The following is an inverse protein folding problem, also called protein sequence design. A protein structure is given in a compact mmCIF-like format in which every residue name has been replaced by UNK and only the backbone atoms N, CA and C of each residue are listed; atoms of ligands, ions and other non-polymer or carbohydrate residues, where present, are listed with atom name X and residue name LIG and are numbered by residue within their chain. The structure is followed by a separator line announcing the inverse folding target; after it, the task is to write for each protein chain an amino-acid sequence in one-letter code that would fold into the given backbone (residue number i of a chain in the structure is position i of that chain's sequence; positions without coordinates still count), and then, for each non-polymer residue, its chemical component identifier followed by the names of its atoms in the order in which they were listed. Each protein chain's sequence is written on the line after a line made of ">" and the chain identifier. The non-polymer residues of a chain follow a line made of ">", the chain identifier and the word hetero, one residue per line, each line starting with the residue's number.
data_IF_157718813557
#
_entry.id   IF_157718813557
#
_cell.length_a   1.000
_cell.length_b   1.000
_cell.length_c   1.000
_cell.angle_alpha   90.00
_cell.angle_beta   90.00
_cell.angle_gamma   90.00
#
_symmetry.space_group_name_H-M   'P 1'
#
loop_
_entity.id
_entity.type
_entity.pdbx_description
1 polymer ?
#
# COMPACT_ATOMS: atom_id res chain seq x y z
N UNK A 1 8.13 11.98 -23.88
CA UNK A 1 9.22 12.79 -24.93
C UNK A 1 10.19 13.06 -24.56
N UNK A 2 10.29 13.63 -23.19
CA UNK A 2 11.80 14.01 -22.59
C UNK A 2 12.72 12.90 -22.44
N UNK A 3 12.25 11.63 -21.69
CA UNK A 3 12.79 10.27 -21.65
C UNK A 3 13.83 9.78 -22.48
N UNK A 4 13.22 9.99 -23.82
CA UNK A 4 13.31 9.53 -25.14
C UNK A 4 14.85 10.29 -25.84
N UNK A 5 15.24 11.70 -25.40
CA UNK A 5 16.09 12.46 -25.74
C UNK A 5 17.30 12.08 -24.35
N UNK A 6 16.26 11.63 -23.04
CA UNK A 6 17.74 11.63 -22.32
C UNK A 6 18.27 10.14 -22.69
N UNK A 7 17.68 9.50 -22.75
CA UNK A 7 18.16 8.22 -23.33
C UNK A 7 19.16 7.97 -24.43
N UNK A 8 18.82 8.57 -24.90
CA UNK A 8 19.29 9.16 -26.37
C UNK A 8 20.85 9.41 -26.69
N UNK A 9 20.96 10.49 -25.73
CA UNK A 9 21.73 11.43 -25.87
C UNK A 9 22.98 10.81 -24.18
N UNK A 10 22.42 10.25 -23.33
CA UNK A 10 23.10 9.76 -23.02
C UNK A 10 24.00 8.23 -22.39
N UNK A 11 23.16 7.23 -23.28
CA UNK A 11 23.03 6.07 -23.88
C UNK A 11 23.17 5.63 -24.56
N UNK A 12 23.46 6.15 -25.72
CA UNK A 12 23.42 5.33 -27.05
C UNK A 12 24.82 5.85 -27.47
N UNK A 13 26.00 6.08 -27.09
CA UNK A 13 27.13 5.93 -27.26
C UNK A 13 27.49 4.35 -27.70
N UNK A 14 27.29 3.59 -27.37
CA UNK A 14 27.37 2.40 -27.41
C UNK A 14 26.37 1.40 -28.40
N UNK A 15 25.29 2.63 -28.96
CA UNK A 15 24.02 1.80 -29.33
C UNK A 15 23.07 1.10 -28.16
N UNK A 16 21.54 0.91 -28.44
CA UNK A 16 20.60 0.30 -28.01
C UNK A 16 19.93 1.55 -26.95
N UNK A 17 20.22 2.51 -26.86
CA UNK A 17 19.30 3.55 -26.15
C UNK A 17 18.09 3.38 -26.35
N UNK A 18 17.32 2.91 -27.56
CA UNK A 18 15.97 2.36 -27.73
C UNK A 18 15.10 1.16 -27.09
N UNK A 19 16.43 0.36 -26.30
CA UNK A 19 15.80 -0.75 -25.30
C UNK A 19 15.62 0.12 -24.03
N UNK A 20 16.32 0.83 -23.52
CA UNK A 20 16.08 1.43 -22.31
C UNK A 20 15.33 2.74 -22.42
N UNK A 21 15.02 3.14 -23.46
CA UNK A 21 13.34 3.92 -23.99
C UNK A 21 12.18 3.12 -23.12
N UNK A 22 12.19 2.05 -23.95
CA UNK A 22 11.39 1.11 -24.07
C UNK A 22 11.06 0.41 -22.49
N UNK A 23 12.00 0.10 -21.69
CA UNK A 23 11.73 -0.62 -20.34
C UNK A 23 11.19 0.81 -19.60
N UNK A 24 11.68 2.05 -19.19
CA UNK A 24 11.40 3.09 -19.32
C UNK A 24 9.92 3.37 -19.46
N UNK A 25 9.61 3.04 -20.55
CA UNK A 25 8.23 3.19 -21.25
C UNK A 25 7.12 2.50 -20.37
N UNK A 26 7.45 1.08 -20.63
CA UNK A 26 6.93 0.43 -19.60
C UNK A 26 6.97 0.29 -18.04
N UNK A 27 7.90 0.94 -17.56
CA UNK A 27 7.87 2.09 -16.08
C UNK A 27 6.61 2.64 -16.35
N UNK A 28 6.62 3.54 -17.03
CA UNK A 28 5.30 4.47 -17.19
C UNK A 28 4.11 4.07 -17.71
N UNK A 29 3.85 2.91 -18.47
CA UNK A 29 2.52 2.33 -18.24
C UNK A 29 1.94 1.35 -17.58
N UNK A 30 3.41 0.67 -16.55
CA UNK A 30 3.00 0.24 -15.36
C UNK A 30 2.39 0.99 -14.10
N UNK A 31 2.99 2.01 -14.37
CA UNK A 31 2.05 3.16 -13.26
C UNK A 31 0.60 3.41 -13.49
N UNK A 32 0.68 3.77 -14.96
CA UNK A 32 -1.07 3.64 -15.47
C UNK A 32 -1.65 2.90 -15.30
N UNK A 33 -1.16 1.70 -15.41
CA UNK A 33 -2.33 0.12 -15.38
C UNK A 33 -2.25 0.56 -13.86
N UNK A 34 -1.56 0.06 -12.83
CA UNK A 34 -2.05 0.46 -11.19
C UNK A 34 -3.31 1.48 -10.91
N UNK A 35 -2.92 2.64 -11.22
CA UNK A 35 -4.02 3.67 -11.67
C UNK A 35 -5.25 3.12 -11.95
N UNK A 36 -5.64 2.35 -13.11
CA UNK A 36 -6.43 2.65 -13.41
C UNK A 36 -7.11 0.78 -12.74
N UNK A 37 -6.17 -0.16 -12.24
CA UNK A 37 -6.45 -1.23 -11.66
C UNK A 37 -6.84 -0.91 -10.08
N UNK A 38 -6.18 0.26 -10.10
CA UNK A 38 -6.43 0.56 -8.07
C UNK A 38 -8.14 1.08 -8.50
N UNK A 39 -8.51 2.14 -9.42
CA UNK A 39 -10.09 2.63 -9.88
C UNK A 39 -10.58 1.83 -9.84
N UNK A 40 -10.71 0.65 -10.74
CA UNK A 40 -11.74 -0.07 -10.90
C UNK A 40 -11.88 -1.08 -9.82
N UNK A 41 -10.60 -1.14 -8.56
CA UNK A 41 -11.62 -2.06 -7.40
C UNK A 41 -11.63 -1.02 -6.20
N UNK A 42 -11.29 0.21 -6.27
CA UNK A 42 -12.12 0.77 -4.95
C UNK A 42 -12.70 2.27 -5.76
N UNK A 43 -13.43 2.49 -6.67
CA UNK A 43 -14.09 3.46 -7.11
C UNK A 43 -15.51 3.04 -7.11
N UNK A 44 -16.92 3.24 -6.70
CA UNK A 44 -17.83 3.52 -7.02
C UNK A 44 -18.68 3.19 -8.25
N UNK A 45 -18.04 3.61 -9.31
CA UNK A 45 -18.76 3.55 -10.90
C UNK A 45 -18.75 1.83 -11.02
N UNK A 46 -17.50 0.92 -10.43
CA UNK A 46 -17.50 0.07 -10.88
C UNK A 46 -17.87 -1.06 -10.20
N UNK A 47 -17.96 -2.76 -10.39
CA UNK A 47 -18.62 -3.73 -9.96
C UNK A 47 -18.22 -3.92 -8.33
N UNK A 48 -16.57 -3.89 -7.84
CA UNK A 48 -16.43 -4.29 -6.92
C UNK A 48 -16.92 -3.90 -5.36
N UNK A 49 -17.41 -2.41 -5.75
CA UNK A 49 -17.73 -1.83 -5.09
C UNK A 49 -18.84 -1.81 -4.92
N UNK A 50 -20.04 -1.97 -5.65
CA UNK A 50 -20.83 -2.08 -5.95
C UNK A 50 -21.66 -2.98 -5.37
N UNK A 51 -20.66 -4.44 -5.37
CA UNK A 51 -21.34 -5.47 -5.00
C UNK A 51 -20.90 -5.48 -3.30
N UNK A 52 -20.31 -4.99 -2.61
CA UNK A 52 -19.85 -4.54 -1.64
C UNK A 52 -21.30 -3.71 -1.24
N UNK A 53 -21.20 -2.71 -1.84
CA UNK A 53 -22.52 -1.60 -1.36
C UNK A 53 -24.10 -2.50 -1.05
N UNK A 54 -24.30 -3.85 -2.34
CA UNK A 54 -25.30 -4.32 -2.42
C UNK A 54 -25.01 -5.56 -1.13
N UNK A 55 -24.14 -5.75 -0.70
CA UNK A 55 -23.80 -7.09 0.33
C UNK A 55 -24.70 -6.17 1.31
N UNK A 56 -24.05 -4.76 1.71
CA UNK A 56 -24.65 -3.86 2.77
C UNK A 56 -26.36 -4.45 3.09
N UNK A 57 -27.18 -4.51 2.15
CA UNK A 57 -27.85 -4.55 2.16
C UNK A 57 -29.00 -5.90 3.31
N UNK A 58 -27.33 -6.89 3.31
CA UNK A 58 -28.25 -8.15 4.21
C UNK A 58 -27.50 -8.19 5.31
N UNK A 59 -26.95 -6.90 5.68
CA UNK A 59 -25.48 -6.96 7.00
C UNK A 59 -24.24 -6.47 7.15
N UNK A 60 -24.14 -6.53 8.12
CA UNK A 60 -22.34 -6.26 8.19
C UNK A 60 -21.90 -7.22 8.00
N UNK A 61 -21.66 -8.82 8.18
CA UNK A 61 -21.13 -9.77 8.31
C UNK A 61 -21.19 -9.80 6.49
N UNK A 62 -22.07 -9.72 5.28
CA UNK A 62 -21.98 -10.13 3.92
C UNK A 62 -21.03 -8.68 3.35
N UNK A 63 -21.16 -7.35 4.08
CA UNK A 63 -20.66 -6.76 3.59
C UNK A 63 -18.87 -7.30 3.78
N UNK A 64 -18.24 -7.39 4.84
CA UNK A 64 -17.23 -7.91 5.40
C UNK A 64 -16.62 -9.28 4.14
N UNK A 65 -17.38 -9.51 4.43
CA UNK A 65 -17.55 -11.04 3.30
C UNK A 65 -16.81 -10.52 1.89
N UNK A 66 -17.45 -10.21 1.37
CA UNK A 66 -17.57 -9.30 0.15
C UNK A 66 -15.90 -8.27 -0.03
N UNK A 67 -15.87 -7.41 0.72
CA UNK A 67 -14.69 -6.66 0.66
C UNK A 67 -13.67 -7.67 0.81
N UNK A 68 -13.32 -8.36 1.77
CA UNK A 68 -11.91 -9.54 1.99
C UNK A 68 -12.20 -10.29 0.75
N UNK A 69 -12.84 -10.71 -0.28
CA UNK A 69 -13.14 -11.00 -1.14
C UNK A 69 -12.99 -10.26 -2.71
N UNK A 70 -13.13 -9.11 -2.49
CA UNK A 70 -12.62 -8.30 -3.44
C UNK A 70 -11.11 -7.48 -3.01
N UNK A 71 -10.60 -7.76 -1.83
CA UNK A 71 -9.32 -7.41 -1.54
C UNK A 71 -8.47 -8.73 -2.09
N UNK A 72 -9.00 -9.73 -2.09
CA UNK A 72 -8.45 -11.20 -2.80
C UNK A 72 -8.27 -10.80 -4.19
N UNK A 73 -9.24 -10.74 -4.57
CA UNK A 73 -8.97 -10.89 -6.46
C UNK A 73 -8.63 -9.79 -7.06
N UNK A 74 -8.32 -8.23 -6.24
CA UNK A 74 -7.32 -7.12 -6.80
C UNK A 74 -5.97 -7.84 -7.26
N UNK A 75 -5.32 -9.21 -6.19
CA UNK A 75 -3.85 -9.63 -6.41
C UNK A 75 -3.42 -10.00 -7.48
N UNK A 76 -4.71 -10.52 -7.95
CA UNK A 76 -4.58 -11.56 -9.40
C UNK A 76 -4.08 -10.12 -10.49
N UNK A 77 -5.07 -9.20 -10.78
CA UNK A 77 -4.59 -8.00 -11.67
C UNK A 77 -2.98 -7.27 -11.25
N UNK A 78 -2.89 -6.93 -10.14
CA UNK A 78 -2.04 -6.36 -9.51
C UNK A 78 -0.65 -7.19 -9.67
N UNK A 79 -0.16 -8.44 -9.33
CA UNK A 79 0.50 -9.53 -9.54
C UNK A 79 0.78 -9.55 -11.06
N UNK A 80 -0.27 -10.00 -11.79
CA UNK A 80 -0.10 -10.03 -13.12
C UNK A 80 0.47 -8.85 -14.04
N UNK A 81 0.10 -7.81 -13.81
CA UNK A 81 0.73 -6.45 -14.33
C UNK A 81 2.43 -6.19 -13.46
N UNK A 82 2.66 -6.46 -12.49
CA UNK A 82 4.18 -6.36 -11.82
C UNK A 82 5.03 -7.47 -13.13
N UNK A 83 4.20 -9.14 -13.09
CA UNK A 83 4.87 -9.98 -13.98
C UNK A 83 5.93 -9.76 -15.32
N UNK A 84 4.34 -8.99 -15.85
CA UNK A 84 4.39 -8.39 -17.60
C UNK A 84 5.65 -7.10 -17.75
N UNK A 85 5.55 -6.39 -16.47
CA UNK A 85 6.65 -5.24 -15.91
C UNK A 85 7.80 -5.55 -16.19
N UNK A 86 7.95 -6.49 -15.42
CA UNK A 86 9.77 -7.34 -15.18
C UNK A 86 10.47 -7.85 -16.05
N UNK A 87 8.90 -9.04 -16.90
CA UNK A 87 9.42 -9.80 -18.15
C UNK A 87 9.90 -8.48 -19.16
N UNK A 88 9.15 -7.58 -19.45
CA UNK A 88 9.12 -6.96 -20.78
C UNK A 88 10.64 -6.00 -20.33
N UNK A 89 10.76 -5.22 -19.29
CA UNK A 89 12.07 -4.55 -19.12
C UNK A 89 13.10 -5.70 -19.07
N UNK A 90 13.23 -6.59 -18.37
CA UNK A 90 14.10 -7.60 -18.68
C UNK A 90 14.63 -7.90 -20.06
N UNK A 91 13.64 -8.48 -20.31
CA UNK A 91 14.19 -8.74 -21.64
C UNK A 91 14.49 -7.70 -22.95
N UNK A 92 14.60 -6.57 -22.55
CA UNK A 92 14.87 -5.38 -23.46
C UNK A 92 16.05 -5.20 -23.14
N UNK A 93 16.25 -5.06 -21.44
CA UNK A 93 17.45 -4.80 -20.97
C UNK A 93 18.52 -5.65 -21.87
N UNK A 94 18.01 -7.23 -21.54
CA UNK A 94 19.04 -8.21 -22.44
C UNK A 94 19.53 -8.22 -23.65
N UNK A 95 18.48 -7.38 -24.17
CA UNK A 95 18.79 -7.37 -25.93
C UNK A 95 19.49 -6.02 -26.07
N UNK A 96 19.61 -5.06 -24.81
CA UNK A 96 20.93 -3.91 -25.03
C UNK A 96 22.30 -4.59 -24.53
N UNK A 97 21.88 -5.17 -23.28
CA UNK A 97 23.28 -5.94 -23.23
C UNK A 97 24.42 -6.99 -24.00
N UNK A 98 23.18 -7.49 -25.09
CA UNK A 98 23.73 -8.30 -26.57
C UNK A 98 23.85 -7.35 -27.50
N UNK A 99 23.61 -5.84 -27.54
CA UNK A 99 24.07 -5.35 -28.44
C UNK A 99 25.10 -4.18 -28.13
N UNK A 100 25.36 -4.29 -26.68
CA UNK A 100 26.45 -2.73 -26.52
C UNK A 100 27.99 -4.09 -25.56
N UNK A 101 27.36 -5.50 -25.20
CA UNK A 101 28.37 -6.37 -24.93
C UNK A 101 28.74 -6.23 -23.50
N UNK A 102 27.66 -5.17 -22.50
CA UNK A 102 28.13 -4.89 -21.46
C UNK A 102 27.14 -6.03 -20.74
N UNK A 103 27.86 -6.55 -19.18
CA UNK A 103 26.84 -7.48 -18.65
C UNK A 103 26.05 -6.50 -17.91
N UNK A 104 24.44 -7.51 -17.32
CA UNK A 104 23.54 -7.52 -16.56
C UNK A 104 22.54 -6.67 -17.23
N UNK A 105 22.71 -6.46 -18.29
CA UNK A 105 21.68 -6.07 -19.12
C UNK A 105 20.14 -6.00 -18.69
N UNK A 106 19.75 -7.24 -18.50
CA UNK A 106 18.51 -7.72 -17.63
C UNK A 106 18.32 -6.64 -16.78
N UNK A 107 19.22 -6.73 -15.46
CA UNK A 107 18.88 -6.29 -14.00
C UNK A 107 18.56 -4.78 -14.40
N UNK A 108 19.00 -4.07 -15.43
CA UNK A 108 19.27 -2.66 -15.51
C UNK A 108 17.98 -2.32 -16.44
N UNK A 109 17.20 -3.15 -17.06
CA UNK A 109 16.34 -2.88 -17.57
C UNK A 109 15.10 -2.76 -16.82
N UNK A 110 14.98 -3.40 -15.43
CA UNK A 110 14.07 -3.47 -14.45
C UNK A 110 14.83 -2.20 -13.58
N UNK A 111 15.19 -1.30 -13.24
CA UNK A 111 16.40 -0.63 -12.68
C UNK A 111 15.06 0.02 -13.50
N UNK A 112 15.60 0.99 -14.94
CA UNK A 112 15.41 1.31 -15.63
C UNK A 112 13.78 1.46 -15.84
N UNK A 113 12.82 0.79 -15.93
CA UNK A 113 11.32 0.15 -15.69
C UNK A 113 10.95 0.65 -14.47
N UNK A 114 11.85 0.38 -13.10
CA UNK A 114 11.79 1.10 -11.63
C UNK A 114 11.44 2.65 -11.63
N UNK A 115 12.49 3.59 -12.58
CA UNK A 115 12.69 4.98 -12.88
C UNK A 115 11.58 5.58 -13.51
N UNK A 116 11.23 4.88 -14.52
CA UNK A 116 10.10 5.27 -15.35
C UNK A 116 8.63 5.62 -14.98
N UNK A 117 8.50 4.18 -13.98
CA UNK A 117 7.04 4.28 -12.82
C UNK A 117 7.62 5.45 -12.37
N UNK A 118 8.52 5.95 -11.48
CA UNK A 118 9.17 6.57 -10.48
C UNK A 118 8.96 8.51 -11.31
N UNK A 119 9.03 8.55 -12.65
CA UNK A 119 9.15 9.87 -13.46
C UNK A 119 7.73 10.55 -13.31
N UNK A 120 6.49 10.11 -12.87
CA UNK A 120 5.36 10.83 -12.61
C UNK A 120 4.97 10.87 -10.76
N UNK A 121 6.31 10.49 -10.15
CA UNK A 121 6.16 10.63 -9.07
C UNK A 121 5.26 11.84 -8.05
N UNK A 122 5.71 13.17 -8.86
CA UNK A 122 6.18 14.59 -8.35
C UNK A 122 4.51 14.92 -8.68
N UNK A 123 3.62 14.34 -9.66
CA UNK A 123 2.65 13.93 -9.59
C UNK A 123 1.50 13.60 -8.68
N UNK A 124 1.82 12.40 -8.79
CA UNK A 124 1.20 11.14 -7.53
C UNK A 124 1.21 11.44 -6.52
N UNK A 125 2.52 11.99 -5.66
CA UNK A 125 2.64 13.29 -4.76
C UNK A 125 1.47 14.10 -4.27
N UNK A 126 1.58 14.67 -5.21
CA UNK A 126 0.75 15.96 -5.05
C UNK A 126 -0.62 15.39 -5.19
N UNK A 127 -1.24 14.75 -6.07
CA UNK A 127 -2.45 14.03 -5.55
C UNK A 127 -2.65 13.39 -4.35
N UNK A 128 -1.67 12.58 -3.69
CA UNK A 128 -2.07 12.06 -2.62
C UNK A 128 -1.77 13.30 -1.36
N UNK A 129 -1.04 14.33 -1.34
CA UNK A 129 -1.40 15.70 -0.40
C UNK A 129 -2.51 16.35 -0.41
N UNK A 130 -3.10 16.68 -1.79
CA UNK A 130 -4.41 16.81 -2.17
C UNK A 130 -5.28 16.34 -1.03
N UNK A 131 -5.90 14.94 -0.76
CA UNK A 131 -6.66 14.13 -0.40
C UNK A 131 -6.83 14.84 1.34
N UNK A 132 -5.51 14.69 2.54
CA UNK A 132 -5.67 15.19 3.71
C UNK A 132 -5.91 16.65 3.75
N UNK A 133 -5.76 17.44 2.78
CA UNK A 133 -5.50 19.32 2.66
C UNK A 133 -7.51 18.81 2.58
N UNK A 134 -8.10 18.40 1.80
CA UNK A 134 -10.08 18.52 2.03
C UNK A 134 -10.17 17.85 2.88
N UNK A 135 -10.08 16.83 3.16
CA UNK A 135 -10.00 16.29 4.37
C UNK A 135 -10.20 17.28 5.34
N UNK A 136 -9.15 17.99 5.92
CA UNK A 136 -9.18 18.58 6.94
C UNK A 136 -9.74 20.47 6.46
N UNK A 137 -10.05 20.20 5.57
CA UNK A 137 -10.67 21.84 4.63
C UNK A 137 -12.04 21.16 5.41
N UNK A 138 -12.48 19.80 5.15
CA UNK A 138 -14.49 19.82 5.53
C UNK A 138 -14.73 19.46 6.98
N UNK A 139 -13.40 19.03 7.37
CA UNK A 139 -13.51 18.90 8.90
C UNK A 139 -13.48 20.10 9.91
N UNK A 140 -12.38 21.94 9.29
CA UNK A 140 -12.81 22.71 9.92
C UNK A 140 -14.11 23.58 9.19
N UNK A 141 -14.62 23.10 7.99
CA UNK A 141 -15.75 23.85 7.53
C UNK A 141 -16.87 23.31 8.46
N UNK A 142 -16.74 22.18 9.03
CA UNK A 142 -17.93 21.64 9.86
C UNK A 142 -18.00 22.37 11.42
N UNK A 143 -16.56 21.82 11.55
CA UNK A 143 -16.19 22.58 13.05
C UNK A 143 -16.78 24.15 13.51
N UNK A 144 -16.67 25.10 12.43
CA UNK A 144 -16.96 26.78 12.17
C UNK A 144 -18.07 27.08 12.11
N UNK A 145 -19.45 25.59 11.31
CA UNK A 145 -20.83 25.93 10.94
C UNK A 145 -20.45 26.83 9.74
N UNK A 146 -19.64 26.19 8.99
CA UNK A 146 -19.74 27.12 7.58
C UNK A 146 -21.41 26.47 6.89
N UNK A 147 -21.41 27.43 5.50
CA UNK A 147 -22.63 27.15 5.33
C UNK A 147 -22.60 25.92 4.38
N UNK A 148 -24.23 25.16 3.93
CA UNK A 148 -24.30 24.11 3.72
C UNK A 148 -23.39 23.90 2.14
N UNK A 149 -23.44 25.37 1.48
CA UNK A 149 -22.45 24.92 -0.02
C UNK A 149 -21.19 25.01 0.29
N UNK A 150 -20.39 25.25 1.56
CA UNK A 150 -19.54 25.07 1.36
C UNK A 150 -18.83 23.75 1.93
N UNK A 151 -19.91 23.37 2.64
CA UNK A 151 -20.09 21.86 3.30
C UNK A 151 -20.03 20.68 1.73
N UNK A 152 -20.42 20.84 0.94
CA UNK A 152 -21.28 20.19 -0.46
C UNK A 152 -20.22 20.19 -1.23
N UNK A 153 -19.15 21.73 -1.28
CA UNK A 153 -17.83 21.54 -1.57
C UNK A 153 -17.14 21.11 -1.93
N UNK A 154 -16.56 21.30 0.12
CA UNK A 154 -15.81 20.35 0.36
C UNK A 154 -15.77 18.70 0.89
N UNK A 155 -17.00 18.16 0.32
CA UNK A 155 -17.54 16.88 0.30
C UNK A 155 -16.97 16.45 -0.92
N UNK A 156 -17.11 16.91 -1.57
CA UNK A 156 -16.94 16.66 -3.37
C UNK A 156 -15.30 16.69 -3.57
N UNK A 157 -14.97 17.24 -2.86
CA UNK A 157 -13.27 17.57 -3.17
C UNK A 157 -12.63 16.78 -1.90
N UNK A 158 -13.54 15.72 -0.46
CA UNK A 158 -12.78 14.88 0.05
C UNK A 158 -13.38 13.72 -1.04
N UNK A 159 -14.00 13.27 -1.48
CA UNK A 159 -14.33 12.20 -2.69
C UNK A 159 -13.96 11.92 -3.41
N UNK A 160 -12.88 13.12 -4.11
CA UNK A 160 -11.51 13.04 -5.13
C UNK A 160 -10.47 13.05 -4.45
N UNK A 161 -10.63 13.31 -3.27
CA UNK A 161 -9.16 13.10 -2.43
C UNK A 161 -9.36 11.52 -1.48
N UNK A 162 -10.41 10.82 -1.33
CA UNK A 162 -10.17 9.56 -1.46
C UNK A 162 -9.90 8.43 -2.66
N UNK A 163 -10.38 8.53 -3.68
CA UNK A 163 -9.94 7.76 -4.71
C UNK A 163 -8.53 8.23 -5.24
N UNK A 164 -7.69 9.52 -5.19
CA UNK A 164 -6.50 9.78 -4.91
C UNK A 164 -5.35 9.03 -4.15
N UNK A 165 -5.86 9.37 -2.72
CA UNK A 165 -5.01 8.47 -1.67
C UNK A 165 -5.55 7.05 -2.28
N UNK A 166 -6.13 6.29 -2.72
CA UNK A 166 -5.94 5.15 -3.13
C UNK A 166 -5.21 4.76 -3.75
N UNK A 167 -5.21 5.75 -5.01
CA UNK A 167 -4.19 4.85 -7.06
C UNK A 167 -2.62 5.62 -6.26
N UNK A 168 -2.73 6.79 -5.11
CA UNK A 168 -1.30 6.72 -4.24
C UNK A 168 -0.71 5.29 -3.91
N UNK A 169 -1.49 5.18 -2.96
CA UNK A 169 -0.98 3.79 -2.66
C UNK A 169 -0.78 2.58 -2.88
N UNK A 170 -1.63 2.90 -4.08
CA UNK A 170 -1.40 1.26 -5.22
C UNK A 170 -0.17 1.67 -5.91
N UNK A 171 0.10 2.72 -6.11
CA UNK A 171 1.40 3.01 -6.85
C UNK A 171 2.69 3.04 -5.75
N UNK A 172 2.32 3.35 -4.51
CA UNK A 172 3.21 2.90 -3.57
C UNK A 172 3.49 1.75 -3.87
N UNK A 173 2.86 0.86 -3.55
CA UNK A 173 3.30 -0.81 -3.68
C UNK A 173 3.95 -1.29 -4.81
N UNK A 174 3.33 -1.15 -6.00
CA UNK A 174 3.79 -1.52 -6.98
C UNK A 174 5.37 -0.90 -7.45
N UNK A 175 5.37 0.35 -7.14
CA UNK A 175 7.23 0.76 -7.27
C UNK A 175 7.88 -0.03 -6.48
N UNK A 176 7.65 -0.28 -5.21
CA UNK A 176 8.54 -0.80 -3.98
C UNK A 176 8.17 -2.50 -4.74
N UNK A 177 7.88 -3.15 -5.33
CA UNK A 177 7.69 -4.72 -6.28
C UNK A 177 8.26 -4.49 -6.68
N UNK A 178 8.93 -3.41 -8.21
CA UNK A 178 9.94 -2.97 -9.08
C UNK A 178 11.16 -3.09 -8.46
N UNK A 179 11.74 -2.32 -7.45
CA UNK A 179 12.32 -1.96 -6.91
C UNK A 179 13.11 -2.91 -5.83
N UNK A 180 12.32 -3.75 -5.32
CA UNK A 180 12.77 -4.98 -4.79
C UNK A 180 13.60 -6.31 -5.62
N UNK A 181 13.33 -6.43 -6.70
CA UNK A 181 13.84 -7.07 -7.36
C UNK A 181 15.39 -6.77 -7.98
N UNK A 182 15.46 -5.04 -7.98
CA UNK A 182 16.36 -4.52 -8.01
C UNK A 182 17.60 -4.72 -7.17
N UNK A 183 16.80 -4.49 -5.85
CA UNK A 183 17.41 -4.54 -4.39
C UNK A 183 18.10 -5.58 -3.77
N UNK A 184 17.15 -6.82 -4.16
CA UNK A 184 17.61 -8.27 -3.86
C UNK A 184 19.17 -8.91 -5.29
N UNK A 185 18.79 -8.42 -6.46
CA UNK A 185 20.26 -8.32 -6.92
C UNK A 185 21.09 -7.61 -6.59
N UNK A 186 20.90 -6.64 -6.16
CA UNK A 186 21.99 -5.91 -5.29
C UNK A 186 22.61 -6.50 -4.36
N UNK A 187 21.63 -7.12 -3.57
CA UNK A 187 22.25 -7.93 -2.39
C UNK A 187 23.22 -8.95 -3.04
N UNK A 188 22.68 -9.77 -4.02
CA UNK A 188 23.68 -10.63 -4.32
C UNK A 188 24.69 -10.40 -4.21
N UNK A 189 24.66 -9.47 -5.51
CA UNK A 189 26.08 -8.98 -6.11
C UNK A 189 26.52 -8.38 -4.74
N UNK A 190 26.81 -7.81 -3.76
CA UNK A 190 27.12 -7.54 -2.64
C UNK A 190 27.97 -8.74 -1.87
N UNK A 191 26.93 -9.54 -1.52
CA UNK A 191 27.23 -10.66 -0.86
C UNK A 191 28.51 -11.18 -1.71
N UNK A 192 28.60 -11.22 -3.18
CA UNK A 192 29.43 -12.28 -4.13
C UNK A 192 31.19 -11.14 -3.72
N UNK A 193 31.03 -9.58 -3.85
CA UNK A 193 31.83 -8.89 -3.96
C UNK A 193 32.58 -9.26 -2.42
N UNK A 194 31.67 -8.97 -1.29
CA UNK A 194 32.55 -9.31 0.45
C UNK A 194 32.75 -10.19 0.21
N UNK A 195 32.08 -11.83 0.08
CA UNK A 195 32.91 -13.16 -0.25
C UNK A 195 33.94 -13.55 -1.22
N UNK A 196 34.13 -12.83 -1.96
CA UNK A 196 35.41 -12.73 -3.49
C UNK A 196 34.57 -14.35 -4.28
N UNK A 197 33.59 -14.92 -3.74
CA UNK A 197 32.83 -16.13 -4.62
C UNK A 197 31.55 -15.55 -5.21
N UNK A 198 31.31 -16.54 -6.55
CA UNK A 198 29.81 -16.05 -7.03
C UNK A 198 28.96 -16.54 -6.13
N UNK A 199 27.86 -15.34 -6.12
CA UNK A 199 26.72 -15.40 -5.48
C UNK A 199 25.33 -15.62 -6.30
N UNK A 200 25.29 -16.08 -7.04
CA UNK A 200 24.15 -15.57 -8.19
C UNK A 200 22.76 -16.76 -7.76
N UNK A 201 22.90 -17.46 -7.24
CA UNK A 201 22.05 -18.65 -6.79
C UNK A 201 21.52 -18.68 -5.53
N UNK A 202 20.09 -18.31 -5.43
CA UNK A 202 19.34 -18.76 -3.77
C UNK A 202 18.49 -20.19 -4.26
N UNK A 203 19.17 -21.26 -3.37
CA UNK A 203 18.31 -22.29 -3.81
C UNK A 203 17.00 -22.91 -2.75
N UNK A 204 15.78 -22.47 -2.69
CA UNK A 204 15.10 -22.60 -1.81
C UNK A 204 14.85 -24.52 -1.59
N UNK A 205 15.74 -25.38 -2.00
CA UNK A 205 15.58 -26.90 -2.02
C UNK A 205 16.34 -27.00 -0.86
N UNK A 206 16.98 -26.05 -0.05
CA UNK A 206 17.84 -25.96 1.18
C UNK A 206 16.80 -25.98 2.54
N UNK A 207 17.15 -26.57 3.61
CA UNK A 207 16.23 -26.30 4.51
C UNK A 207 16.19 -24.99 5.20
N UNK A 208 17.65 -24.46 5.24
CA UNK A 208 17.71 -22.85 5.81
C UNK A 208 17.51 -21.46 5.05
N UNK A 209 17.15 -21.94 3.91
CA UNK A 209 16.99 -21.22 2.71
C UNK A 209 15.70 -20.86 2.79
N UNK A 210 14.91 -22.32 2.79
CA UNK A 210 13.65 -22.13 2.75
C UNK A 210 12.99 -21.92 4.42
N UNK A 211 13.60 -22.03 5.04
CA UNK A 211 13.28 -21.21 6.48
C UNK A 211 13.51 -19.86 6.37
N UNK A 212 14.44 -19.30 6.01
CA UNK A 212 14.51 -18.02 5.85
C UNK A 212 13.37 -17.16 5.17
N UNK A 213 13.02 -17.47 3.64
CA UNK A 213 11.57 -17.10 2.57
C UNK A 213 10.57 -17.60 4.05
N UNK A 214 10.12 -18.62 4.62
CA UNK A 214 9.17 -18.94 4.91
C UNK A 214 9.05 -18.09 6.51
N UNK A 215 9.84 -17.45 7.01
CA UNK A 215 10.12 -16.79 7.86
C UNK A 215 9.69 -14.90 7.24
N UNK A 216 10.00 -14.69 6.24
CA UNK A 216 9.99 -13.55 5.33
C UNK A 216 8.47 -13.55 5.34
N UNK A 217 7.84 -14.40 4.57
CA UNK A 217 6.44 -14.47 4.81
C UNK A 217 6.16 -14.47 6.30
N UNK A 218 6.24 -14.87 7.10
CA UNK A 218 5.69 -15.27 8.64
C UNK A 218 5.69 -13.68 8.93
N UNK A 219 6.99 -12.34 8.91
CA UNK A 219 6.87 -11.32 9.26
C UNK A 219 5.98 -10.04 9.18
N UNK A 220 5.84 -10.53 7.18
CA UNK A 220 5.08 -9.83 6.88
C UNK A 220 3.52 -9.77 7.42
N UNK A 221 3.17 -11.12 7.88
CA UNK A 221 1.51 -11.12 8.08
C UNK A 221 1.70 -10.49 9.74
N UNK A 222 2.66 -11.01 10.45
CA UNK A 222 2.71 -10.84 11.76
C UNK A 222 3.18 -9.13 12.00
N UNK A 223 3.55 -8.60 11.31
CA UNK A 223 3.41 -7.02 11.42
C UNK A 223 2.36 -6.16 11.30
N UNK A 224 1.48 -6.99 10.31
CA UNK A 224 0.56 -6.36 9.63
C UNK A 224 -0.83 -6.55 10.71
N UNK A 225 -0.44 -7.73 11.08
CA UNK A 225 -1.24 -8.40 12.58
C UNK A 225 -1.35 -7.37 14.26
N UNK A 226 0.02 -6.69 14.52
CA UNK A 226 0.54 -5.75 15.18
C UNK A 226 -0.12 -4.65 15.06
N UNK A 227 0.29 -4.69 13.72
CA UNK A 227 -0.04 -2.98 13.64
C UNK A 227 -1.88 -3.03 13.27
N UNK A 228 -2.55 -3.76 13.28
CA UNK A 228 -4.10 -3.60 13.33
C UNK A 228 -4.38 -3.73 14.65
N UNK A 229 -4.21 -4.85 15.22
CA UNK A 229 -4.63 -4.59 16.57
C UNK A 229 -4.04 -3.26 17.74
N UNK A 230 -3.41 -2.94 17.36
CA UNK A 230 -2.44 -1.48 17.64
C UNK A 230 -3.89 -0.49 17.17
N UNK A 231 -4.04 -0.10 16.14
CA UNK A 231 -5.32 0.28 16.07
C UNK A 231 -6.56 0.10 16.77
N UNK A 232 -6.79 -1.62 16.64
CA UNK A 232 -8.59 -2.09 17.45
C UNK A 232 -7.64 -1.19 18.84
N UNK A 233 -7.04 -1.42 19.41
CA UNK A 233 -6.96 -1.31 21.11
C UNK A 233 -6.80 0.45 21.10
N UNK A 234 -6.54 0.86 20.68
CA UNK A 234 -6.45 3.16 20.26
C UNK A 234 -7.81 3.16 20.16
N UNK A 235 -8.24 2.70 19.33
CA UNK A 235 -9.60 2.88 18.28
C UNK A 235 -10.87 2.69 19.63
N UNK A 236 -11.06 1.39 20.56
CA UNK A 236 -11.60 1.28 21.48
C UNK A 236 -11.34 2.29 22.76
N UNK A 237 -10.36 2.88 22.76
CA UNK A 237 -9.79 3.55 24.25
C UNK A 237 -10.66 4.95 23.56
N UNK A 238 -10.66 5.50 22.67
CA UNK A 238 -11.02 6.78 22.11
C UNK A 238 -12.73 6.42 22.11
N UNK A 239 -13.08 5.35 22.26
CA UNK A 239 -14.66 5.16 21.96
C UNK A 239 -15.08 5.38 23.08
N UNK A 240 -14.37 4.48 24.36
CA UNK A 240 -14.63 4.98 25.90
C UNK A 240 -14.46 6.19 26.30
N UNK A 241 -13.75 6.85 25.77
CA UNK A 241 -13.28 7.79 26.61
C UNK A 241 -14.16 8.83 26.18
N UNK A 242 -14.61 9.07 24.65
CA UNK A 242 -15.61 10.06 23.98
C UNK A 242 -17.31 10.30 24.65
N UNK A 243 -17.26 8.44 24.83
CA UNK A 243 -18.81 7.91 25.75
C UNK A 243 -18.97 8.02 27.38
N UNK A 244 -17.39 8.66 27.85
CA UNK A 244 -17.42 8.72 28.99
C UNK A 244 -17.40 10.24 29.37
N UNK A 245 -17.31 11.03 28.02
CA UNK A 245 -17.01 12.68 28.05
C UNK A 245 -18.61 13.11 28.06
N UNK A 246 -19.43 12.00 27.09
CA UNK A 246 -21.01 12.30 26.66
C UNK A 246 -21.99 12.04 28.02
N UNK A 247 -21.41 10.99 28.67
CA UNK A 247 -22.08 10.45 29.87
C UNK A 247 -22.08 11.65 30.91
N UNK A 248 -20.93 11.95 31.50
CA UNK A 248 -20.39 12.86 32.56
C UNK A 248 -20.55 14.20 32.44
N UNK A 249 -20.55 14.81 31.45
CA UNK A 249 -21.02 15.87 30.44
C UNK A 249 -21.94 16.20 29.72
N UNK A 250 -23.28 16.02 29.72
CA UNK A 250 -24.38 16.24 28.58
C UNK A 250 -24.39 17.57 27.68
N UNK A 251 -23.62 18.62 28.68
CA UNK A 251 -23.76 19.55 28.34
C UNK A 251 -23.01 20.18 26.84
N UNK A 252 -22.22 19.10 26.45
CA UNK A 252 -21.38 18.34 25.40
C UNK A 252 -22.84 18.19 23.89
N UNK A 253 -23.58 17.31 24.22
CA UNK A 253 -24.63 17.13 23.33
C UNK A 253 -25.44 18.12 22.87
N UNK A 254 -25.54 19.01 23.55
CA UNK A 254 -26.42 20.19 24.37
C UNK A 254 -25.96 21.59 23.03
N UNK A 255 -24.60 21.07 23.13
CA UNK A 255 -23.56 22.08 22.36
C UNK A 255 -23.42 23.33 23.29
N UNK A 256 -23.48 22.84 24.79
CA UNK A 256 -23.59 24.40 25.92
C UNK A 256 -22.50 24.18 26.39
N UNK A 257 -21.62 22.75 26.30
CA UNK A 257 -20.11 22.69 27.18
C UNK A 257 -19.11 22.34 26.01
N UNK A 258 -17.90 22.53 25.82
CA UNK A 258 -17.01 22.13 25.04
C UNK A 258 -16.06 20.59 25.23
N UNK A 259 -15.89 19.64 24.30
CA UNK A 259 -15.44 18.30 24.72
C UNK A 259 -13.66 18.46 25.61
N UNK A 260 -13.56 17.80 25.97
CA UNK A 260 -11.87 17.44 26.19
C UNK A 260 -11.23 17.34 25.36
N UNK A 261 -11.09 17.64 23.99
CA UNK A 261 -10.20 17.34 22.76
C UNK A 261 -8.34 16.97 23.58
N UNK A 262 -8.09 17.68 23.98
CA UNK A 262 -6.60 17.14 24.85
C UNK A 262 -6.64 15.82 25.14
N UNK A 263 -7.59 15.25 25.86
CA UNK A 263 -7.33 14.08 26.71
C UNK A 263 -7.65 12.96 25.44
N UNK A 264 -7.93 12.94 24.52
CA UNK A 264 -8.58 12.06 23.20
C UNK A 264 -7.39 12.45 22.45
N UNK A 265 -6.36 13.34 22.00
CA UNK A 265 -4.93 13.45 21.67
C UNK A 265 -4.22 12.78 22.26
N UNK A 266 -4.05 12.85 23.68
CA UNK A 266 -2.95 12.43 24.64
C UNK A 266 -3.29 10.76 24.28
N UNK A 267 -4.42 10.56 24.66
CA UNK A 267 -4.77 8.39 24.43
C UNK A 267 -4.55 8.17 23.23
N UNK A 268 -4.26 9.11 21.60
CA UNK A 268 -4.16 8.18 20.67
C UNK A 268 -2.97 8.70 20.62
N UNK A 269 -1.56 9.47 21.01
CA UNK A 269 -0.24 9.67 21.07
C UNK A 269 0.10 8.91 21.87
N UNK A 270 0.04 8.55 22.61
CA UNK A 270 0.43 7.41 23.70
C UNK A 270 0.36 5.97 23.36
N UNK A 271 -0.95 5.88 22.68
CA UNK A 271 -1.06 4.56 22.43
C UNK A 271 -0.19 4.43 20.76
N UNK A 272 -0.48 5.69 19.95
CA UNK A 272 0.60 5.54 18.62
C UNK A 272 2.19 4.88 19.74
N UNK A 273 3.08 5.90 20.01
CA UNK A 273 4.18 5.78 20.61
C UNK A 273 4.33 4.59 21.38
N UNK A 274 4.05 4.01 21.97
CA UNK A 274 3.81 2.34 22.37
C UNK A 274 3.78 1.56 21.93
N UNK A 275 2.82 1.34 20.68
CA UNK A 275 2.23 0.51 19.83
C UNK A 275 3.02 0.02 18.59
N UNK A 276 4.06 1.46 18.28
CA UNK A 276 4.70 1.35 17.19
C UNK A 276 6.07 0.45 17.30
N UNK A 277 6.53 0.35 18.64
CA UNK A 277 7.85 -0.26 18.83
C UNK A 277 7.98 -1.62 18.38
N UNK A 278 6.69 -2.17 19.24
CA UNK A 278 6.91 -3.56 18.57
C UNK A 278 7.12 -4.14 17.05
N UNK A 279 6.37 -3.52 15.96
CA UNK A 279 6.28 -4.05 14.47
C UNK A 279 7.64 -3.27 14.17
N UNK A 280 8.09 -2.43 14.42
CA UNK A 280 9.40 -1.76 14.40
C UNK A 280 10.57 -2.33 14.58
N UNK A 281 10.42 -2.88 15.59
CA UNK A 281 11.63 -3.66 16.67
C UNK A 281 11.07 -5.13 15.27
N UNK A 282 10.45 -5.76 15.56
CA UNK A 282 10.17 -6.95 14.57
C UNK A 282 10.99 -6.70 13.04
N UNK A 283 10.05 -5.72 12.09
CA UNK A 283 10.87 -4.87 10.92
C UNK A 283 12.95 -5.26 11.24
N UNK A 284 13.34 -4.76 11.93
CA UNK A 284 14.46 -4.66 11.96
C UNK A 284 15.37 -5.67 12.69
N UNK A 285 14.46 -6.41 13.81
CA UNK A 285 15.31 -7.57 14.36
C UNK A 285 15.57 -8.57 13.55
N UNK A 286 14.39 -9.00 12.62
CA UNK A 286 14.25 -10.19 11.55
C UNK A 286 15.20 -10.75 11.03
N UNK A 287 15.27 -9.70 10.01
CA UNK A 287 16.70 -9.61 9.18
C UNK A 287 17.72 -9.74 9.77
N UNK A 288 18.27 -9.27 11.23
CA UNK A 288 18.97 -9.37 11.62
C UNK A 288 19.51 -10.82 12.57
N UNK A 289 18.31 -11.36 13.17
CA UNK A 289 18.57 -13.09 13.65
C UNK A 289 18.37 -13.74 12.11
N UNK A 290 17.87 -13.83 11.45
CA UNK A 290 17.71 -14.77 10.66
C UNK A 290 18.95 -14.82 9.81
N UNK A 291 20.01 -13.52 9.19
CA UNK A 291 21.13 -13.81 8.63
C UNK A 291 22.58 -13.87 9.41
N UNK A 292 22.48 -13.42 11.00
CA UNK A 292 23.03 -14.03 11.56
C UNK A 292 23.24 -15.36 11.83
N UNK A 293 21.94 -16.20 11.54
CA UNK A 293 21.66 -17.52 12.55
C UNK A 293 21.92 -18.87 11.08
N UNK A 294 21.17 -18.51 10.32
CA UNK A 294 21.17 -18.74 8.88
C UNK A 294 21.68 -18.50 7.43
N UNK A 295 22.46 -17.03 7.97
CA UNK A 295 23.74 -16.84 6.74
C UNK A 295 22.70 -16.13 5.79
N UNK A 296 23.78 -15.55 5.02
CA UNK A 296 23.32 -14.42 3.67
C UNK A 296 22.54 -15.35 2.85
N UNK A 297 22.36 -16.32 2.23
CA UNK A 297 21.47 -17.42 1.38
C UNK A 297 20.15 -17.31 1.83
N UNK A 298 19.76 -17.74 3.39
CA UNK A 298 18.71 -17.05 3.67
C UNK A 298 18.04 -16.04 4.29
N UNK A 299 19.50 -15.39 4.09
CA UNK A 299 18.60 -13.76 4.21
C UNK A 299 18.11 -13.08 2.89
N UNK A 300 19.05 -13.85 1.96
CA UNK A 300 18.30 -13.36 0.73
C UNK A 300 17.26 -14.10 0.36
N UNK A 301 16.64 -15.72 1.01
CA UNK A 301 15.38 -16.01 0.65
C UNK A 301 14.25 -15.00 1.32
N UNK A 302 14.67 -14.50 3.01
CA UNK A 302 13.42 -14.00 3.46
C UNK A 302 13.47 -12.40 3.00
N UNK A 303 14.31 -11.31 2.08
CA UNK A 303 14.14 -10.96 1.25
C UNK A 303 12.96 -11.06 0.13
N UNK A 304 13.39 -11.78 -0.24
CA UNK A 304 12.44 -11.90 -1.77
C UNK A 304 11.00 -12.55 -1.50
N UNK A 305 11.22 -13.99 -0.28
CA UNK A 305 9.66 -14.30 0.06
C UNK A 305 8.79 -13.28 0.92
N UNK A 306 9.51 -12.56 1.44
CA UNK A 306 9.00 -11.65 2.02
C UNK A 306 8.45 -10.53 1.28
N UNK A 307 9.25 -9.69 0.72
CA UNK A 307 9.09 -8.85 -0.35
C UNK A 307 7.62 -9.45 -1.15
N UNK A 308 7.36 -10.42 -1.65
CA UNK A 308 6.45 -11.25 -2.76
C UNK A 308 5.24 -10.99 -1.73
N UNK A 309 5.55 -11.57 -0.26
CA UNK A 309 4.15 -11.65 0.19
C UNK A 309 3.94 -10.26 1.12
N UNK A 310 4.38 -9.43 0.97
CA UNK A 310 4.33 -7.88 1.40
C UNK A 310 3.71 -7.26 0.49
N UNK A 311 4.07 -7.03 -0.72
CA UNK A 311 3.36 -6.93 -2.08
C UNK A 311 2.01 -7.45 -2.33
N UNK A 312 2.47 -8.35 -2.13
CA UNK A 312 -0.28 -9.21 -1.99
C UNK A 312 -0.54 -8.61 -1.04
N UNK A 313 -0.04 -9.01 0.41
CA UNK A 313 -1.52 -8.25 1.61
C UNK A 313 -0.72 -6.98 1.33
N UNK A 314 0.01 -5.93 1.42
CA UNK A 314 -0.19 -4.67 1.08
C UNK A 314 -1.88 -4.07 0.07
N UNK A 315 -1.48 -5.10 -1.26
CA UNK A 315 -3.02 -4.36 -2.58
C UNK A 315 -3.50 -5.34 -1.46
N UNK A 316 -4.22 -6.43 -0.85
CA UNK A 316 -4.67 -6.58 -0.63
C UNK A 316 -5.42 -5.81 0.54
N UNK A 317 -4.57 -5.01 1.85
CA UNK A 317 -5.35 -4.59 3.01
C UNK A 317 -5.65 -2.99 2.25
N UNK A 318 -4.65 -2.18 1.16
CA UNK A 318 -5.21 -1.19 0.64
C UNK A 318 -6.34 -1.16 -0.27
N UNK A 319 -6.77 -2.17 -1.06
CA UNK A 319 -7.55 -2.16 -1.88
C UNK A 319 -9.24 -2.41 -1.16
N UNK A 320 -9.01 -3.49 -0.74
CA UNK A 320 -9.97 -3.74 0.39
C UNK A 320 -10.45 -2.97 1.22
N UNK A 321 -9.20 -2.49 1.68
CA UNK A 321 -9.86 -0.90 2.78
C UNK A 321 -10.59 0.01 1.88
N UNK A 322 -9.95 0.61 1.01
CA UNK A 322 -10.58 1.36 0.20
C UNK A 322 -11.68 1.27 -0.37
N UNK A 323 -12.11 -0.35 -0.96
CA UNK A 323 -13.25 -0.62 -1.00
C UNK A 323 -14.27 -0.23 -0.17
N UNK A 324 -14.52 -0.94 0.78
CA UNK A 324 -15.39 -0.53 1.86
C UNK A 324 -15.43 0.94 2.19
N UNK A 325 -14.54 1.98 2.60
CA UNK A 325 -14.97 3.21 2.48
C UNK A 325 -15.84 3.88 1.25
N UNK A 326 -15.61 3.53 -0.31
CA UNK A 326 -15.95 4.23 -1.20
C UNK A 326 -17.84 3.10 -1.11
N UNK A 327 -17.73 1.82 -0.98
CA UNK A 327 -19.22 1.41 -0.61
C UNK A 327 -19.97 2.38 0.37
N UNK A 328 -19.92 2.70 1.50
CA UNK A 328 -20.05 3.63 2.56
C UNK A 328 -20.37 4.83 1.50
N UNK A 329 -19.82 5.08 1.20
CA UNK A 329 -19.44 6.78 0.28
C UNK A 329 -20.94 6.53 -0.82
N UNK A 330 -20.77 5.21 -1.46
CA UNK A 330 -21.87 4.98 -2.74
C UNK A 330 -23.23 5.01 -1.70
N UNK A 331 -23.32 4.58 -0.63
CA UNK A 331 -24.48 4.28 0.14
C UNK A 331 -25.31 5.71 0.66
N UNK A 332 -24.10 6.69 1.14
CA UNK A 332 -24.35 8.10 1.53
C UNK A 332 -24.64 9.14 -0.18
N UNK A 333 -24.16 8.55 -1.14
CA UNK A 333 -24.83 9.44 -2.16
C UNK A 333 -25.93 9.00 -2.81
N UNK A 334 -26.88 8.27 -2.07
CA UNK A 334 -27.69 7.86 -2.39
C UNK A 334 -28.00 6.78 -3.45
N UNK A 335 -27.10 5.93 -4.04
CA UNK A 335 -26.75 5.58 -5.42
C UNK A 335 -27.30 3.78 -4.99
N UNK A 336 -27.73 3.61 -4.01
CA UNK A 336 -28.06 2.72 -3.59
C UNK A 336 -29.28 2.65 -2.95
N UNK A 337 -29.73 1.76 -3.95
CA UNK A 337 -32.08 1.16 -4.03
C UNK A 337 -31.66 -0.24 -3.85
N UNK A 338 -32.80 -0.51 -2.85
CA UNK A 338 -33.69 -1.31 -2.46
C UNK A 338 -34.91 -2.18 -3.68
N UNK A 339 -35.45 -2.82 -3.84
CA UNK A 339 -35.83 -3.97 -4.59
C UNK A 339 -37.16 -3.45 -5.17
N UNK A 340 -37.46 -2.56 -3.78
CA UNK A 340 -39.06 -1.34 -4.24
C UNK A 340 -38.26 0.11 -4.94
N UNK A 341 -37.32 0.50 -5.48
CA UNK A 341 -36.65 1.58 -6.41
C UNK A 341 -36.26 2.25 -5.03
N UNK A 342 -36.02 2.70 -3.61
CA UNK A 342 -36.19 3.08 -2.40
C UNK A 342 -34.64 3.50 -2.18
N UNK A 343 -34.64 4.52 -1.98
CA UNK A 343 -33.07 4.73 -1.73
C UNK A 343 -32.44 4.80 -0.63
N UNK A 344 -31.47 3.88 -0.37
CA UNK A 344 -30.77 3.47 1.28
C UNK A 344 -29.98 4.54 1.15
N UNK A 345 -30.03 5.30 2.31
CA UNK A 345 -29.03 6.87 2.42
C UNK A 345 -28.19 6.41 3.87
N UNK A 346 -28.38 7.31 4.38
CA UNK A 346 -27.61 7.74 5.32
C UNK A 346 -28.63 7.59 6.58
N UNK A 347 -28.13 6.81 7.55
CA UNK A 347 -28.95 6.18 8.91
C UNK A 347 -30.06 5.16 8.50
N UNK A 348 -29.91 4.04 7.19
CA UNK A 348 -30.10 2.49 7.13
C UNK A 348 -29.70 1.74 7.52
N UNK A 349 -30.31 0.61 7.70
CA UNK A 349 -29.31 -0.52 8.46
C UNK A 349 -28.08 -0.68 7.22
N UNK A 350 -28.92 -0.51 6.31
CA UNK A 350 -27.59 -0.71 5.13
C UNK A 350 -26.49 -0.08 5.26
N UNK A 351 -26.40 1.39 5.35
CA UNK A 351 -25.56 2.19 5.88
C UNK A 351 -24.90 2.00 7.06
N UNK A 352 -25.06 1.99 8.28
CA UNK A 352 -24.96 1.04 9.60
C UNK A 352 -23.55 -0.24 9.14
N UNK A 353 -24.21 -0.69 8.30
CA UNK A 353 -23.35 -2.37 8.24
C UNK A 353 -22.17 -1.81 6.85
N UNK A 354 -22.47 -0.68 6.19
CA UNK A 354 -21.09 -0.45 5.07
C UNK A 354 -19.95 0.73 6.31
N UNK A 355 -20.85 1.07 7.34
CA UNK A 355 -19.70 1.95 8.83
C UNK A 355 -18.93 1.02 8.85
N UNK A 356 -19.51 0.07 9.27
CA UNK A 356 -18.86 -1.19 10.12
C UNK A 356 -18.23 -1.76 9.09
N UNK A 357 -17.98 -2.45 7.97
CA UNK A 357 -17.09 -2.48 6.46
C UNK A 357 -15.94 -1.77 6.74
N UNK A 358 -16.32 -0.14 6.74
CA UNK A 358 -16.21 1.25 6.56
C UNK A 358 -14.19 0.82 7.85
N UNK A 359 -14.83 0.85 8.94
CA UNK A 359 -14.40 0.45 9.91
C UNK A 359 -13.31 -0.36 10.63
N UNK A 360 -13.58 -1.79 9.84
CA UNK A 360 -13.13 -2.31 9.83
C UNK A 360 -12.09 -2.16 8.73
N UNK A 361 -11.96 -1.36 7.34
CA UNK A 361 -11.08 -1.64 6.46
C UNK A 361 -10.29 0.18 6.92
N UNK A 362 -10.38 0.68 7.79
CA UNK A 362 -9.50 1.47 8.01
C UNK A 362 -8.27 1.15 8.76
N UNK A 363 -8.10 0.31 9.59
CA UNK A 363 -6.51 -0.08 10.02
C UNK A 363 -6.18 -0.65 9.03
N UNK A 364 -6.61 -1.21 7.84
CA UNK A 364 -6.28 -1.78 6.69
C UNK A 364 -5.50 -0.68 5.56
N UNK A 365 -6.09 0.22 5.55
CA UNK A 365 -5.84 1.05 4.06
C UNK A 365 -5.07 2.42 4.77
N UNK A 366 -4.85 2.53 5.76
CA UNK A 366 -4.24 3.67 6.79
C UNK A 366 -3.18 3.34 7.57
N UNK A 367 -3.08 2.22 7.75
CA UNK A 367 -2.20 1.73 9.16
C UNK A 367 -0.85 0.62 8.56
N UNK A 368 -1.51 -0.75 8.21
CA UNK A 368 -1.16 -2.06 8.25
C UNK A 368 -0.37 -2.07 6.29
N UNK A 369 -1.50 -1.93 5.58
CA UNK A 369 -1.61 -2.05 3.83
C UNK A 369 -0.14 -0.95 3.56
N UNK A 370 0.08 0.36 4.04
CA UNK A 370 0.97 1.40 3.74
C UNK A 370 1.95 0.92 4.46
N UNK A 371 1.89 0.59 5.51
CA UNK A 371 3.49 0.22 6.43
C UNK A 371 3.77 -0.89 5.79
N UNK A 372 3.40 -1.50 5.15
CA UNK A 372 3.99 -2.21 4.06
C UNK A 372 5.28 -2.32 3.12
N UNK A 373 4.27 -1.41 2.42
CA UNK A 373 5.54 -0.65 1.38
C UNK A 373 6.55 -0.41 1.94
N UNK A 374 6.76 0.36 3.34
CA UNK A 374 8.17 0.87 3.96
C UNK A 374 8.25 -0.53 4.24
N UNK A 375 8.24 -1.16 5.03
CA UNK A 375 8.80 -2.73 5.23
C UNK A 375 9.86 -3.59 3.91
N UNK A 376 8.84 -3.74 2.92
CA UNK A 376 9.53 -4.01 1.92
C UNK A 376 10.84 -3.71 1.59
N UNK A 377 10.78 -2.33 1.83
CA UNK A 377 12.15 -1.37 0.88
C UNK A 377 13.14 -1.25 2.57
N UNK A 378 12.35 -1.32 3.87
CA UNK A 378 13.33 -1.26 4.76
C UNK A 378 13.81 -2.78 4.80
N UNK A 379 13.78 -3.80 4.93
CA UNK A 379 14.24 -5.27 4.55
C UNK A 379 15.36 -5.13 3.53
N UNK A 380 14.86 -4.67 2.31
CA UNK A 380 15.48 -4.66 1.81
C UNK A 380 17.41 -4.22 1.86
N UNK A 381 16.97 -2.70 2.43
CA UNK A 381 17.77 -1.85 3.16
C UNK A 381 18.73 -2.48 4.05
N UNK A 382 18.31 -3.30 4.87
CA UNK A 382 18.73 -3.67 6.17
C UNK A 382 19.53 -4.86 5.49
N UNK A 383 18.95 -5.32 4.88
CA UNK A 383 19.91 -6.98 4.31
C UNK A 383 21.15 -6.14 3.59
N UNK A 384 20.95 -5.50 2.45
CA UNK A 384 22.19 -4.67 2.07
C UNK A 384 23.26 -4.15 2.69
N UNK A 385 22.84 -3.10 3.71
CA UNK A 385 24.24 -2.68 4.68
C UNK A 385 24.49 -3.52 5.54
N UNK A 386 23.96 -4.83 5.73
CA UNK A 386 23.98 -5.87 6.90
C UNK A 386 24.65 -7.29 6.29
N UNK A 387 25.03 -6.82 5.17
CA UNK A 387 25.64 -8.37 4.42
C UNK A 387 26.60 -8.85 4.70
N UNK A 388 27.72 -8.07 5.51
CA UNK A 388 28.88 -8.24 5.88
C UNK A 388 28.96 -9.00 7.37
N UNK A 389 27.95 -8.98 7.94
CA UNK A 389 27.46 -9.68 9.16
C UNK A 389 27.29 -11.11 8.98
N UNK A 390 26.66 -11.22 7.69
CA UNK A 390 25.53 -12.63 7.56
C UNK A 390 26.57 -13.57 6.59
N UNK A 391 27.50 -13.16 6.57
CA UNK A 391 28.79 -13.66 5.51
C UNK A 391 29.18 -14.85 6.34
#
# INVERSE_FOLDING_TARGET
>A
VGMYFVTNQMLNEKGGALYFFGAGVVGILTSLAFVYITQYYTSGNWRPVKEIAEAAKTGPATTIISGVAVGFETTASSTITIAIALFISHWLGDQWGQTTGLPHGGIYGTAVATMGMLMSAAFILAMDTFGPITDNAGGVASMARASEETRERTDRLDAAGNTTKALTKGYAVASAALAAFLLFSAYLDKVAQLTGKEFKTVDLAKVDVFLGGFLGAMLVYLFSSLAIRAVGRAGAAIIEEVRTQFREHPGIMAGTEEPNYARVVDITTASALRNMIAPGLLAVGAPIVVGILLKAEAEAALLMVGTMAGVILATVLNNGGGAWDNAKKYIESGMLKDDKGRVLGKGTPAHAAAVVGDTVGDPFKDTAGPSLHVLIKLLATITLVLAPLFI
#
